data_IF_151929619526
#
_entry.id   IF_151929619526
#
_cell.length_a   1.000
_cell.length_b   1.000
_cell.length_c   1.000
_cell.angle_alpha   90.00
_cell.angle_beta   90.00
_cell.angle_gamma   90.00
#
_symmetry.space_group_name_H-M   'P 1'
#
loop_
_entity.id
_entity.type
_entity.pdbx_description
1 polymer ?
#
# COMPACT_ATOMS: atom_id res chain seq x y z
N UNK A 1 -4.30 17.44 -5.36
CA UNK A 1 -4.94 17.53 -6.42
C UNK A 1 -5.79 16.48 -6.63
N UNK A 2 -6.61 16.74 -7.44
CA UNK A 2 -8.60 16.12 -7.32
C UNK A 2 -8.12 14.40 -7.53
N UNK A 3 -7.14 14.12 -7.97
CA UNK A 3 -6.45 12.09 -7.64
C UNK A 3 -6.08 11.72 -6.51
N UNK A 4 -5.58 12.56 -5.60
CA UNK A 4 -5.31 12.29 -4.03
C UNK A 4 -6.90 12.36 -3.49
N UNK A 5 -7.63 13.52 -3.81
CA UNK A 5 -8.77 13.21 -2.54
C UNK A 5 -9.42 12.10 -3.10
N UNK A 6 -9.50 11.65 -4.48
CA UNK A 6 -10.23 10.16 -4.56
C UNK A 6 -9.48 8.78 -3.74
N UNK A 7 -8.09 8.70 -4.00
CA UNK A 7 -7.28 7.98 -3.46
C UNK A 7 -7.63 7.97 -1.60
N UNK A 8 -8.05 9.21 -1.40
CA UNK A 8 -8.24 9.43 0.51
C UNK A 8 -9.28 8.84 0.61
N UNK A 9 -10.47 9.09 -0.36
CA UNK A 9 -11.87 8.78 0.01
C UNK A 9 -11.79 7.20 0.18
N UNK A 10 -10.95 6.69 -1.18
CA UNK A 10 -10.76 4.86 -0.90
C UNK A 10 -10.35 4.60 0.62
N UNK A 11 -9.29 5.09 0.78
CA UNK A 11 -8.75 4.86 2.15
C UNK A 11 -9.49 4.80 3.22
N UNK A 12 -10.56 5.89 3.35
CA UNK A 12 -11.44 6.18 4.16
C UNK A 12 -12.48 5.27 4.43
N UNK A 13 -12.72 4.80 3.35
CA UNK A 13 -13.91 3.58 3.35
C UNK A 13 -14.24 2.59 3.84
N UNK A 14 -14.98 2.35 4.75
CA UNK A 14 -15.43 1.12 5.83
C UNK A 14 -15.47 -0.50 5.34
N UNK A 15 -14.19 -0.80 4.39
CA UNK A 15 -14.01 -1.99 3.32
C UNK A 15 -12.78 -2.58 3.35
N UNK A 16 -12.96 -3.69 3.71
CA UNK A 16 -11.47 -4.37 3.78
C UNK A 16 -10.52 -3.84 2.62
N UNK A 17 -9.30 -3.83 2.49
CA UNK A 17 -8.62 -3.37 1.08
C UNK A 17 -7.13 -4.24 0.80
N UNK A 18 -7.34 -4.99 0.06
CA UNK A 18 -6.11 -6.35 -0.65
C UNK A 18 -5.05 -5.19 -1.13
N UNK A 19 -4.11 -5.39 -0.35
CA UNK A 19 -2.77 -4.56 -1.22
C UNK A 19 -1.45 -5.63 -0.76
N UNK A 20 -0.75 -5.06 -2.42
CA UNK A 20 0.06 -5.61 -2.66
C UNK A 20 0.95 -4.60 -2.63
N UNK A 21 2.77 -5.12 -2.27
CA UNK A 21 3.54 -4.20 -2.72
C UNK A 21 4.59 -5.11 -3.58
N UNK A 22 5.31 -4.00 -4.16
CA UNK A 22 6.47 -3.97 -5.10
C UNK A 22 6.98 -3.64 -5.44
N UNK A 23 8.26 -3.95 -5.57
CA UNK A 23 9.54 -3.52 -5.74
C UNK A 23 10.25 -4.21 -7.10
N UNK A 24 10.64 -2.73 -7.78
CA UNK A 24 11.48 -3.17 -8.72
C UNK A 24 12.94 -2.45 -9.31
N UNK A 25 13.99 -3.07 -10.09
CA UNK A 25 14.92 -2.13 -10.50
C UNK A 25 14.86 -2.52 -11.84
N UNK A 26 15.35 -1.55 -12.65
CA UNK A 26 15.44 -1.36 -14.26
C UNK A 26 16.56 -3.12 -14.51
N UNK A 27 15.47 -3.56 -15.52
CA UNK A 27 16.49 -5.07 -16.30
C UNK A 27 15.97 -6.40 -15.55
N UNK A 28 15.67 -6.25 -14.00
CA UNK A 28 14.72 -7.25 -13.70
C UNK A 28 13.11 -7.33 -12.95
N UNK A 29 12.95 -8.37 -13.42
CA UNK A 29 11.80 -8.65 -12.45
C UNK A 29 11.23 -8.12 -11.19
N UNK A 30 9.82 -7.62 -11.00
CA UNK A 30 9.88 -6.99 -9.85
C UNK A 30 9.22 -8.28 -8.84
N UNK A 31 9.94 -8.03 -7.49
CA UNK A 31 9.45 -8.70 -6.47
C UNK A 31 8.26 -8.12 -5.61
N UNK A 32 6.72 -9.24 -5.35
CA UNK A 32 5.96 -8.54 -4.81
C UNK A 32 5.90 -9.24 -3.65
N UNK A 33 5.23 -9.06 -2.84
CA UNK A 33 4.44 -9.16 -1.27
C UNK A 33 2.69 -8.92 -0.94
N UNK A 34 2.38 -9.35 -0.30
CA UNK A 34 1.42 -8.91 0.57
C UNK A 34 1.59 -7.71 1.37
N UNK A 35 0.72 -7.25 1.37
CA UNK A 35 0.92 -5.85 2.58
C UNK A 35 -0.61 -6.14 3.24
N UNK A 36 -0.46 -5.49 4.34
CA UNK A 36 -1.51 -5.77 5.72
C UNK A 36 -2.28 -4.48 6.23
N UNK A 37 -1.58 -3.49 5.59
CA UNK A 37 -2.42 -2.25 5.91
C UNK A 37 -1.65 -0.96 5.17
N UNK A 38 -2.54 -0.23 4.70
CA UNK A 38 -1.51 1.10 4.15
C UNK A 38 -2.14 2.28 4.81
N UNK A 39 -0.94 3.46 4.88
CA UNK A 39 -1.59 4.86 6.00
C UNK A 39 -0.67 5.92 4.93
N UNK A 40 -1.56 7.05 5.08
CA UNK A 40 -0.72 8.25 4.40
C UNK A 40 -0.44 8.97 5.47
N UNK A 41 0.82 9.45 5.30
CA UNK A 41 1.71 10.04 6.48
C UNK A 41 0.89 11.88 6.50
N UNK A 42 0.30 12.00 7.39
CA UNK A 42 0.21 13.38 7.65
C UNK A 42 1.07 14.78 7.46
N UNK A 43 0.76 15.70 6.95
CA UNK A 43 1.41 17.09 7.41
C UNK A 43 2.88 17.69 6.94
N UNK A 44 3.55 16.73 5.82
CA UNK A 44 4.48 17.22 5.29
C UNK A 44 4.74 17.42 3.90
N UNK A 45 3.92 18.32 3.39
CA UNK A 45 3.85 18.81 1.89
C UNK A 45 4.53 17.65 0.77
N UNK A 46 4.83 16.57 1.36
CA UNK A 46 4.74 15.36 -0.16
C UNK A 46 4.25 14.32 0.68
N UNK A 47 3.50 13.73 -0.24
CA UNK A 47 2.93 13.13 -0.34
C UNK A 47 3.47 11.22 0.01
N UNK A 48 3.53 10.90 1.21
CA UNK A 48 4.31 9.35 1.98
C UNK A 48 2.72 8.89 2.38
N UNK A 49 3.26 7.50 1.78
CA UNK A 49 2.56 6.35 2.52
C UNK A 49 3.32 5.12 3.07
N UNK A 50 2.74 4.59 4.39
CA UNK A 50 3.22 4.06 4.72
C UNK A 50 2.80 2.80 5.05
N UNK A 51 3.09 1.63 4.35
CA UNK A 51 2.81 0.07 3.99
C UNK A 51 3.29 -0.81 4.84
N UNK A 52 2.06 -1.26 5.55
CA UNK A 52 2.58 -2.62 6.29
C UNK A 52 2.78 -3.77 5.69
N UNK A 53 4.38 -4.42 6.15
CA UNK A 53 4.74 -5.67 5.72
C UNK A 53 4.93 -6.97 6.62
N UNK A 54 5.39 -7.95 6.44
CA UNK A 54 5.31 -8.50 7.39
C UNK A 54 7.61 -8.48 7.23
N UNK A 55 7.58 -8.69 8.19
CA UNK A 55 9.51 -8.46 8.36
C UNK A 55 9.97 -9.87 7.53
N UNK A 56 9.29 -11.04 7.70
CA UNK A 56 9.81 -11.83 6.82
C UNK A 56 9.71 -11.82 5.03
N UNK A 57 8.68 -11.04 4.98
CA UNK A 57 8.68 -10.51 3.23
C UNK A 57 9.33 -9.00 3.28
N UNK A 58 9.61 -8.49 4.04
CA UNK A 58 10.50 -7.47 3.75
C UNK A 58 11.67 -7.86 3.59
N UNK A 59 12.02 -9.11 4.22
CA UNK A 59 13.79 -9.64 3.82
C UNK A 59 13.69 -9.54 2.57
N UNK A 60 12.71 -10.56 1.67
CA UNK A 60 12.80 -10.67 0.43
C UNK A 60 12.89 -8.98 -0.25
N UNK A 61 11.41 -8.56 -0.13
CA UNK A 61 11.73 -7.16 -0.96
C UNK A 61 12.81 -6.22 -0.94
N UNK A 62 13.46 -6.16 0.30
CA UNK A 62 14.88 -4.82 0.31
C UNK A 62 15.86 -5.35 -0.79
N UNK A 63 16.00 -6.99 -1.28
CA UNK A 63 17.10 -7.05 -2.06
C UNK A 63 16.99 -6.18 -3.26
N UNK A 64 15.11 -6.05 -3.83
CA UNK A 64 15.27 -5.33 -4.95
C UNK A 64 15.43 -3.42 -4.88
N UNK A 65 15.21 -3.48 -3.41
CA UNK A 65 15.35 -2.04 -3.13
C UNK A 65 16.66 -1.22 -2.56
N UNK A 66 17.25 -0.84 -3.46
CA UNK A 66 18.49 -0.41 -3.72
C UNK A 66 18.66 1.49 -3.67
N UNK A 67 19.51 2.32 -3.19
CA UNK A 67 18.90 3.48 -3.79
C UNK A 67 18.46 3.90 -5.04
N UNK A 68 17.32 4.82 -4.84
CA UNK A 68 16.29 4.68 -5.97
C UNK A 68 15.65 3.90 -6.40
N UNK A 69 15.31 2.65 -5.77
CA UNK A 69 14.59 2.02 -6.30
C UNK A 69 12.95 2.50 -6.35
N UNK A 70 12.29 1.78 -7.66
CA UNK A 70 10.65 1.84 -7.61
C UNK A 70 9.95 1.03 -7.45
N UNK A 71 9.02 1.25 -6.79
CA UNK A 71 7.80 1.06 -5.79
C UNK A 71 6.44 1.31 -6.28
N UNK A 72 5.64 -0.07 -6.45
CA UNK A 72 4.22 0.59 -6.85
C UNK A 72 3.20 -0.62 -5.25
N UNK A 73 2.09 -0.23 -5.26
CA UNK A 73 0.91 -0.35 -4.21
C UNK A 73 -0.11 -0.46 -4.71
N UNK A 74 -0.45 -1.79 -4.99
CA UNK A 74 -2.04 -2.10 -5.27
C UNK A 74 -2.82 -1.82 -4.75
N UNK A 75 -3.82 -1.62 -4.15
CA UNK A 75 -5.28 -1.52 -3.39
C UNK A 75 -6.18 -1.66 -3.52
N UNK A 76 -6.89 -3.08 -3.81
CA UNK A 76 -7.94 -2.80 -3.96
C UNK A 76 -8.83 -3.35 -2.93
N UNK A 77 -10.01 -2.89 -3.21
CA UNK A 77 -11.08 -2.73 -2.48
C UNK A 77 -12.30 -4.23 -2.48
N UNK A 78 -11.71 -5.23 -1.31
CA UNK A 78 -11.98 -6.50 -0.93
C UNK A 78 -13.76 -6.59 -0.96
N UNK A 79 -14.77 -5.83 -1.44
CA UNK A 79 -16.27 -6.11 -1.66
C UNK A 79 -16.84 -5.61 -2.96
N UNK A 80 -15.94 -4.58 -4.03
CA UNK A 80 -16.58 -4.37 -5.23
C UNK A 80 -15.54 -4.11 -6.28
N UNK A 81 -14.11 -4.88 -6.15
CA UNK A 81 -13.03 -4.68 -6.56
C UNK A 81 -11.87 -3.32 -7.11
N UNK A 82 -12.67 -2.10 -6.57
CA UNK A 82 -12.36 -0.95 -7.26
C UNK A 82 -10.82 -0.99 -6.13
N UNK A 83 -9.56 -0.19 -7.31
CA UNK A 83 -9.00 -0.94 -7.38
C UNK A 83 -7.74 0.52 -8.02
N UNK A 84 -7.22 0.96 -6.89
CA UNK A 84 -5.40 1.90 -7.44
C UNK A 84 -4.16 1.25 -7.21
N UNK A 85 -3.31 2.20 -7.99
CA UNK A 85 -2.24 1.24 -7.82
C UNK A 85 -0.98 2.84 -8.28
N UNK A 86 -0.32 3.10 -6.53
CA UNK A 86 0.14 4.09 -5.84
C UNK A 86 2.03 3.69 -6.78
N UNK A 87 2.28 5.03 -7.44
CA UNK A 87 4.03 4.10 -8.02
C UNK A 87 4.63 5.27 -7.29
N UNK A 88 6.05 5.24 -6.95
CA UNK A 88 7.16 6.18 -6.28
C UNK A 88 7.93 5.58 -6.01
N UNK A 89 9.08 6.06 -4.93
CA UNK A 89 10.32 5.30 -4.22
C UNK A 89 10.20 5.24 -3.35
N UNK A 90 11.45 4.45 -3.08
CA UNK A 90 11.54 3.96 -1.60
C UNK A 90 11.74 5.40 -0.66
N UNK A 91 11.02 5.42 0.42
CA UNK A 91 11.45 6.32 1.19
C UNK A 91 11.46 5.89 2.73
N UNK A 92 12.24 4.35 3.32
CA UNK A 92 12.46 4.34 4.21
C UNK A 92 12.19 3.20 5.15
N UNK A 93 12.79 2.68 6.05
CA UNK A 93 11.93 1.74 6.75
C UNK A 93 11.85 1.62 7.94
N UNK A 94 11.02 1.01 9.05
CA UNK A 94 10.89 1.34 10.34
C UNK A 94 9.85 0.30 11.10
N UNK A 95 10.20 0.36 12.54
CA UNK A 95 9.04 -0.61 13.13
C UNK A 95 7.76 0.51 13.06
N UNK A 96 6.90 -0.27 13.66
CA UNK A 96 5.48 0.37 13.55
C UNK A 96 5.05 1.44 14.38
N UNK A 97 4.65 2.68 14.70
CA UNK A 97 4.39 3.16 15.84
C UNK A 97 2.73 2.75 16.11
N UNK A 98 2.32 3.72 17.40
CA UNK A 98 1.25 3.57 17.86
C UNK A 98 -0.13 3.40 16.79
N UNK A 99 0.45 4.20 16.06
CA UNK A 99 -0.97 4.76 14.90
C UNK A 99 -1.21 3.77 13.85
N UNK A 100 0.45 3.21 13.22
CA UNK A 100 0.36 2.52 12.72
C UNK A 100 -0.42 1.05 12.77
N UNK A 101 -0.50 0.65 14.50
CA UNK A 101 -0.59 -0.48 14.98
C UNK A 101 -2.13 -0.13 14.91
N UNK A 102 -2.63 0.75 15.26
CA UNK A 102 -4.18 1.21 15.37
C UNK A 102 -5.07 0.81 13.95
N UNK A 103 -3.97 1.73 13.02
CA UNK A 103 -4.48 1.06 11.32
C UNK A 103 -4.22 -0.35 11.00
N UNK A 104 -3.48 -0.75 11.58
CA UNK A 104 -3.74 -1.97 11.21
C UNK A 104 -4.50 -3.41 11.68
N UNK A 105 -4.60 -2.90 12.99
CA UNK A 105 -5.93 -3.23 13.67
C UNK A 105 -7.59 -3.24 13.10
N UNK A 106 -7.49 -2.28 13.11
CA UNK A 106 -8.82 -1.66 11.85
C UNK A 106 -8.83 -2.22 10.86
N UNK A 107 -7.87 -2.36 9.68
CA UNK A 107 -8.20 -3.26 8.70
C UNK A 107 -8.18 -4.99 8.92
N UNK A 108 -7.47 -5.59 10.06
CA UNK A 108 -8.42 -6.58 10.45
C UNK A 108 -9.53 -6.50 10.94
N UNK A 109 -10.08 -5.63 11.44
CA UNK A 109 -11.12 -6.06 11.95
C UNK A 109 -12.12 -5.92 10.55
N UNK A 110 -11.72 -5.17 9.48
CA UNK A 110 -12.62 -4.87 8.21
C UNK A 110 -13.13 -5.78 7.82
N UNK A 111 -11.69 -6.62 7.89
CA UNK A 111 -11.52 -8.15 6.76
C UNK A 111 -12.57 -9.23 7.65
N UNK A 112 -12.20 -9.50 9.12
CA UNK A 112 -13.27 -10.50 10.13
C UNK A 112 -14.75 -9.83 9.94
N UNK A 113 -14.97 -8.90 9.83
CA UNK A 113 -16.54 -8.15 9.05
C UNK A 113 -17.17 -8.41 7.89
N UNK A 114 -16.08 -8.37 6.80
CA UNK A 114 -16.62 -8.84 5.48
C UNK A 114 -16.68 -10.46 5.30
N UNK A 115 -15.96 -10.89 6.22
CA UNK A 115 -15.97 -12.36 5.48
C UNK A 115 -15.87 -13.61 6.53
N UNK A 116 -16.81 -13.18 7.69
CA UNK A 116 -16.87 -13.79 9.07
C UNK A 116 -16.91 -15.56 9.00
N UNK A 117 -16.79 -16.21 7.75
CA UNK A 117 -17.12 -17.51 7.69
C UNK A 117 -15.94 -18.18 7.09
N UNK A 118 -15.32 -17.18 6.54
CA UNK A 118 -14.02 -17.79 5.31
C UNK A 118 -12.83 -17.76 6.31
N UNK A 119 -12.43 -17.21 7.80
CA UNK A 119 -11.05 -17.58 8.80
C UNK A 119 -11.48 -18.54 9.81
N UNK A 120 -11.15 -19.66 9.98
CA UNK A 120 -10.17 -20.22 10.84
C UNK A 120 -8.53 -19.74 10.76
N UNK A 121 -7.55 -19.41 11.46
CA UNK A 121 -6.95 -18.13 11.62
C UNK A 121 -5.57 -18.95 10.98
N UNK A 122 -5.16 -18.12 10.05
CA UNK A 122 -3.81 -18.00 9.34
C UNK A 122 -3.54 -16.60 9.19
N UNK A 123 -4.65 -15.83 8.82
CA UNK A 123 -4.25 -14.46 8.56
C UNK A 123 -4.57 -13.40 9.47
N UNK A 124 -3.87 -14.00 10.66
CA UNK A 124 -3.36 -12.87 11.89
C UNK A 124 -2.00 -12.74 11.72
N UNK A 125 -2.02 -11.18 11.35
CA UNK A 125 -0.64 -10.68 11.37
C UNK A 125 -0.02 -10.05 13.00
N UNK A 126 0.44 -10.18 13.63
CA UNK A 126 0.76 -9.31 14.97
C UNK A 126 1.30 -7.92 14.47
N UNK A 127 1.34 -6.90 15.50
CA UNK A 127 2.35 -5.69 15.01
C UNK A 127 3.86 -6.14 14.62
N UNK A 128 3.83 -6.44 15.76
CA UNK A 128 5.18 -7.08 16.71
C UNK A 128 6.24 -7.74 15.13
N UNK A 129 5.22 -8.35 13.99
CA UNK A 129 5.58 -8.90 12.94
C UNK A 129 5.78 -8.06 11.62
N UNK A 130 5.60 -6.58 11.92
CA UNK A 130 4.81 -6.27 10.75
C UNK A 130 6.21 -4.90 10.54
N UNK A 131 6.52 -4.54 9.50
CA UNK A 131 7.44 -3.01 9.30
C UNK A 131 6.62 -2.17 8.29
N UNK A 132 6.83 -0.74 8.63
CA UNK A 132 6.31 0.29 8.04
C UNK A 132 7.44 0.55 6.97
N UNK A 133 7.02 0.49 5.51
CA UNK A 133 7.53 0.59 4.45
C UNK A 133 7.24 2.08 4.42
N UNK A 134 8.17 3.10 4.06
CA UNK A 134 7.73 4.19 3.62
C UNK A 134 7.62 4.46 1.72
N UNK A 135 6.70 4.66 1.32
CA UNK A 135 7.00 5.21 -0.24
C UNK A 135 6.78 6.87 -0.22
N UNK A 136 7.32 7.10 -0.96
CA UNK A 136 7.27 8.76 -1.27
C UNK A 136 6.61 8.56 -2.65
N UNK A 137 5.39 9.13 -2.64
CA UNK A 137 4.77 9.45 -3.80
C UNK A 137 4.80 10.14 -5.04
N UNK A 138 4.74 9.69 -6.50
CA UNK A 138 5.16 10.13 -7.33
C UNK A 138 3.78 10.02 -8.63
N UNK A 139 3.15 8.94 -8.71
CA UNK A 139 1.84 8.86 -9.57
C UNK A 139 1.09 7.95 -8.68
N UNK A 140 -0.58 8.19 -9.69
CA UNK A 140 -1.56 7.43 -9.08
C UNK A 140 -2.16 7.22 -10.53
N UNK A 141 -2.64 5.38 -10.67
CA UNK A 141 -3.14 5.02 -11.43
C UNK A 141 -4.09 4.22 -11.28
N UNK A 142 -5.99 4.42 -12.09
CA UNK A 142 -6.79 3.45 -11.57
C UNK A 142 -6.30 2.01 -12.22
N UNK A 143 -6.67 0.92 -11.52
CA UNK A 143 -6.67 -0.38 -11.83
C UNK A 143 -8.38 -0.81 -12.07
N UNK A 144 -9.59 -0.72 -11.43
CA UNK A 144 -10.22 -1.02 -11.32
C UNK A 144 -10.96 -1.88 -12.86
N UNK A 145 -10.99 -2.95 -12.90
CA UNK A 145 -10.95 -3.66 -14.33
C UNK A 145 -12.48 -2.44 -15.13
N UNK A 146 -11.88 -2.37 -16.32
CA UNK A 146 -12.84 -1.44 -17.10
C UNK A 146 -11.88 -0.30 -18.52
N UNK A 147 -13.00 0.16 -19.16
CA UNK A 147 -11.96 0.84 -20.14
C UNK A 147 -10.99 1.84 -19.35
N UNK A 148 -10.97 2.40 -18.52
CA UNK A 148 -9.99 3.41 -18.04
C UNK A 148 -8.56 2.50 -17.20
N UNK A 149 -8.68 1.21 -17.31
CA UNK A 149 -7.86 0.59 -16.21
C UNK A 149 -6.29 1.07 -16.53
N UNK A 150 -5.64 0.96 -16.22
CA UNK A 150 -4.25 1.46 -16.16
C UNK A 150 -4.14 3.03 -16.52
N UNK A 151 -5.39 3.93 -16.26
CA UNK A 151 -5.24 5.50 -17.22
C UNK A 151 -4.07 6.19 -15.46
N UNK A 152 -3.78 7.23 -15.72
CA UNK A 152 -2.99 8.07 -14.45
C UNK A 152 -4.33 9.05 -14.20
N UNK A 153 -4.48 9.74 -12.73
CA UNK A 153 -5.50 9.85 -12.31
C UNK A 153 -4.52 11.04 -11.48
N UNK A 154 -3.64 11.25 -11.02
CA UNK A 154 -2.26 12.05 -10.40
C UNK A 154 -0.93 11.82 -10.41
N UNK A 155 -0.01 12.75 -11.37
CA UNK A 155 1.12 12.54 -11.04
C UNK A 155 1.67 13.91 -10.52
N UNK A 156 3.17 13.68 -10.13
CA UNK A 156 4.29 14.81 -9.60
C UNK A 156 4.41 15.43 -10.82
N UNK A 157 4.58 16.66 -10.59
CA UNK A 157 5.83 17.53 -12.09
C UNK A 157 6.56 16.95 -11.71
N UNK A 158 7.54 16.61 -12.53
CA UNK A 158 9.09 16.31 -11.91
C UNK A 158 9.48 17.79 -12.12
N UNK A 159 9.63 18.34 -11.24
CA UNK A 159 10.86 19.66 -11.32
C UNK A 159 12.21 19.09 -11.70
N UNK A 160 12.24 19.57 -12.97
CA UNK A 160 13.79 19.32 -13.72
C UNK A 160 15.11 20.42 -12.90
#
# INVERSE_FOLDING_TARGET
>A
MPGLTELSRFLERDVPKFIHLAAGRGGRAPFSCRAYACRPEAGQGREHYWIYVRESQWARVQEHVKEEAQMAVLLTSGVDNESYQIKGTYAGVRALNPEDQACLKREQHRIRAALPDMFAPPIGVEASECLAVGLAFESLYVQTPGPQAGAAIAERSRSS
#
